data_IF_828780322771
#
_entry.id   IF_828780322771
#
_cell.length_a   1.000
_cell.length_b   1.000
_cell.length_c   1.000
_cell.angle_alpha   90.00
_cell.angle_beta   90.00
_cell.angle_gamma   90.00
#
_symmetry.space_group_name_H-M   'P 1'
#
loop_
_entity.id
_entity.type
_entity.pdbx_description
1 polymer ?
#
# COMPACT_ATOMS: atom_id res chain seq x y z
N UNK A 1 -7.83 1.03 21.15
CA UNK A 1 -6.95 0.73 20.43
C UNK A 1 -7.71 0.22 18.91
N UNK A 2 -7.23 0.56 17.75
CA UNK A 2 -6.97 -0.04 16.59
C UNK A 2 -7.10 -1.28 16.26
N UNK A 3 -8.20 -1.74 15.15
CA UNK A 3 -7.91 -3.25 14.42
C UNK A 3 -7.86 -2.86 13.30
N UNK A 4 -7.77 -3.91 12.33
CA UNK A 4 -6.68 -3.55 10.84
C UNK A 4 -7.79 -4.87 10.55
N UNK A 5 -8.59 -4.76 8.84
CA UNK A 5 -8.69 -5.94 8.51
C UNK A 5 -8.81 -5.62 6.94
N UNK A 6 -8.21 -6.68 6.17
CA UNK A 6 -7.97 -6.74 4.38
C UNK A 6 -10.01 -7.00 4.61
N UNK A 7 -10.20 -6.44 3.48
CA UNK A 7 -11.68 -6.62 2.80
C UNK A 7 -11.11 -7.17 1.18
N UNK A 8 -11.39 -8.42 1.13
CA UNK A 8 -11.57 -9.59 0.52
C UNK A 8 -12.40 -9.61 -0.94
N UNK A 9 -13.42 -9.48 -0.52
CA UNK A 9 -14.41 -9.10 -1.74
C UNK A 9 -13.95 -8.43 -2.71
N UNK A 10 -14.42 -8.69 -4.58
CA UNK A 10 -13.71 -8.43 -5.73
C UNK A 10 -14.56 -6.97 -6.26
N UNK A 11 -16.21 -7.15 -5.50
CA UNK A 11 -16.94 -6.49 -5.63
C UNK A 11 -16.84 -5.01 -5.14
N UNK A 12 -16.06 -5.30 -3.72
CA UNK A 12 -16.31 -4.04 -2.70
C UNK A 12 -14.92 -2.77 -3.67
N UNK A 13 -15.42 -1.69 -4.59
CA UNK A 13 -14.41 -1.14 -4.69
C UNK A 13 -14.44 0.60 -3.85
N UNK A 14 -13.65 1.00 -3.19
CA UNK A 14 -14.05 2.52 -2.78
C UNK A 14 -13.44 3.56 -3.35
N UNK A 15 -14.25 4.12 -3.83
CA UNK A 15 -14.06 5.79 -4.91
C UNK A 15 -13.43 6.65 -3.68
N UNK A 16 -11.82 6.94 -3.70
CA UNK A 16 -11.01 7.77 -2.71
C UNK A 16 -9.99 8.61 -3.33
N UNK A 17 -9.36 9.60 -3.09
CA UNK A 17 -8.09 10.28 -3.19
C UNK A 17 -7.52 10.29 -2.23
N UNK A 18 -5.93 10.09 -2.33
CA UNK A 18 -4.78 10.44 -1.75
C UNK A 18 -5.09 11.22 -0.53
N UNK A 19 -4.94 10.78 0.68
CA UNK A 19 -5.46 11.17 1.86
C UNK A 19 -4.19 11.67 2.79
N UNK A 20 -3.56 10.67 2.62
CA UNK A 20 -2.09 10.29 3.35
C UNK A 20 -1.15 10.21 2.79
N UNK A 21 0.07 10.92 2.45
CA UNK A 21 1.39 10.74 2.11
C UNK A 21 2.00 9.82 2.91
N UNK A 22 2.63 8.91 2.50
CA UNK A 22 3.71 7.70 3.46
C UNK A 22 5.02 8.63 3.66
N UNK A 23 5.37 9.82 2.49
CA UNK A 23 6.82 9.93 2.36
C UNK A 23 7.93 8.75 1.71
N UNK A 24 7.18 7.83 1.31
CA UNK A 24 7.53 6.67 0.59
C UNK A 24 7.81 6.87 -1.01
N UNK A 25 8.77 6.67 -1.91
CA UNK A 25 8.87 7.09 -2.62
C UNK A 25 9.17 6.04 -4.07
N UNK A 26 10.43 5.71 -4.80
CA UNK A 26 10.60 4.63 -5.10
C UNK A 26 11.85 4.42 -4.62
N UNK A 27 11.98 2.66 -4.19
CA UNK A 27 13.23 2.53 -3.84
C UNK A 27 12.89 1.39 -2.97
N UNK A 28 13.95 1.23 -1.62
CA UNK A 28 14.07 -0.48 -0.98
C UNK A 28 12.95 0.12 0.33
N UNK A 29 12.82 1.02 0.58
CA UNK A 29 11.74 1.30 1.38
C UNK A 29 9.67 1.10 0.30
N UNK A 30 10.15 1.55 -0.87
CA UNK A 30 8.61 1.10 -1.41
C UNK A 30 8.34 -0.59 -1.12
N UNK A 31 9.35 -1.13 -1.74
CA UNK A 31 9.65 -2.79 -1.72
C UNK A 31 9.41 -3.26 -0.10
N UNK A 32 9.89 -2.93 1.03
CA UNK A 32 9.49 -3.11 2.33
C UNK A 32 8.10 -2.87 2.77
N UNK A 33 7.73 -1.38 2.35
CA UNK A 33 5.81 -1.19 2.54
C UNK A 33 5.22 -2.63 1.90
N UNK A 34 5.59 -2.41 0.45
CA UNK A 34 4.55 -4.24 0.01
C UNK A 34 5.12 -5.40 0.42
N UNK A 35 6.03 -5.71 1.20
CA UNK A 35 6.33 -6.14 2.06
C UNK A 35 5.26 -6.30 3.29
N UNK A 36 5.33 -5.09 3.91
CA UNK A 36 5.17 -5.30 5.45
C UNK A 36 3.24 -5.53 5.18
N UNK A 37 2.88 -4.97 4.08
CA UNK A 37 1.25 -4.85 3.45
C UNK A 37 1.28 -6.65 3.63
N UNK A 38 1.89 -7.24 2.86
CA UNK A 38 1.77 -9.01 2.79
C UNK A 38 1.90 -9.23 3.71
N UNK A 39 2.84 -9.01 4.69
CA UNK A 39 2.32 -9.12 6.15
C UNK A 39 1.25 -9.74 6.90
N UNK A 40 0.40 -8.24 6.82
CA UNK A 40 -0.44 -7.89 7.28
C UNK A 40 -2.08 -8.35 6.60
N UNK A 41 -1.79 -8.18 5.77
CA UNK A 41 -3.04 -8.25 4.91
C UNK A 41 -3.26 -9.22 4.04
N UNK A 42 -2.12 -9.90 3.67
CA UNK A 42 -1.97 -10.96 2.24
C UNK A 42 -2.03 -10.70 0.77
N UNK A 43 -2.23 -11.08 0.25
CA UNK A 43 -2.41 -10.19 -1.23
C UNK A 43 -3.08 -9.36 -1.88
N UNK A 44 -2.95 -8.33 -2.77
CA UNK A 44 -4.39 -6.57 -2.56
C UNK A 44 -5.16 -7.55 -3.17
N UNK A 45 -6.14 -6.77 -3.33
CA UNK A 45 -7.86 -6.88 -4.27
C UNK A 45 -7.69 -6.64 -5.45
N UNK A 46 -6.46 -5.94 -6.07
CA UNK A 46 -5.81 -6.02 -7.45
C UNK A 46 -4.21 -5.66 -7.39
N UNK A 47 -3.60 -5.91 -8.43
CA UNK A 47 -2.33 -6.08 -8.39
C UNK A 47 -2.01 -5.89 -10.04
N UNK A 48 -0.83 -5.08 -10.37
CA UNK A 48 -0.58 -5.41 -11.83
C UNK A 48 1.15 -5.14 -12.02
N UNK A 49 1.66 -5.49 -13.17
CA UNK A 49 3.01 -5.13 -13.55
C UNK A 49 3.45 -3.89 -13.89
N UNK A 50 2.40 -2.77 -13.77
CA UNK A 50 2.32 -1.28 -14.52
C UNK A 50 3.09 -0.71 -12.59
N UNK A 51 4.26 -0.48 -12.78
CA UNK A 51 4.73 0.51 -11.86
C UNK A 51 3.85 1.61 -11.22
N UNK A 52 3.05 2.40 -11.96
CA UNK A 52 1.88 3.49 -11.77
C UNK A 52 0.93 3.03 -11.27
N UNK A 53 0.39 1.85 -11.13
CA UNK A 53 -0.92 1.03 -10.55
C UNK A 53 -0.13 -0.29 -9.83
N UNK A 54 0.25 -0.07 -9.51
CA UNK A 54 1.38 -1.71 -9.03
C UNK A 54 0.42 -2.46 -8.21
N UNK A 55 -0.61 -2.20 -6.78
CA UNK A 55 -1.50 -2.89 -6.68
C UNK A 55 -2.44 -2.17 -5.65
N UNK A 56 -3.75 -2.69 -5.16
CA UNK A 56 -4.39 -1.99 -4.50
C UNK A 56 -5.49 -2.70 -3.53
N UNK A 57 -5.11 -2.14 -2.15
CA UNK A 57 -6.12 -2.95 -0.45
C UNK A 57 -7.19 -1.83 -0.48
N UNK A 58 -8.07 -2.60 0.02
CA UNK A 58 -9.33 -1.75 0.94
C UNK A 58 -9.35 -2.16 2.24
N UNK A 59 -8.89 -1.11 2.85
CA UNK A 59 -8.57 -1.64 4.78
C UNK A 59 -9.52 -1.11 5.64
N UNK A 60 -10.40 -1.78 6.53
CA UNK A 60 -10.97 -1.14 7.63
C UNK A 60 -9.93 -1.40 8.79
N UNK A 61 -10.23 -0.12 9.46
CA UNK A 61 -9.73 0.02 10.33
C UNK A 61 -10.85 0.16 11.89
N UNK A 62 -10.90 0.12 12.49
CA UNK A 62 -11.81 -0.11 13.93
C UNK A 62 -11.26 0.56 15.11
N UNK A 63 -12.15 0.92 15.93
CA UNK A 63 -12.17 1.04 17.06
C UNK A 63 -13.48 0.72 17.98
N UNK A 64 -13.23 0.97 19.40
CA UNK A 64 -14.34 0.62 19.88
C UNK A 64 -15.85 1.13 19.15
N UNK A 65 -15.34 2.50 18.37
CA UNK A 65 -16.87 3.08 18.65
C UNK A 65 -16.52 3.54 17.26
N UNK A 66 -15.61 3.56 16.04
CA UNK A 66 -16.34 4.01 14.80
C UNK A 66 -15.11 2.31 13.91
N UNK A 67 -15.33 3.02 12.43
CA UNK A 67 -14.82 2.39 11.33
C UNK A 67 -14.72 3.45 10.68
N UNK A 68 -13.33 3.05 9.51
CA UNK A 68 -12.84 3.87 8.56
C UNK A 68 -12.31 2.76 7.63
N UNK A 69 -12.71 3.00 6.29
CA UNK A 69 -12.59 2.39 5.56
C UNK A 69 -10.82 3.42 4.18
N UNK A 70 -10.03 2.45 4.33
CA UNK A 70 -8.70 3.04 3.35
C UNK A 70 -8.34 2.37 2.06
N UNK A 71 -7.79 2.77 1.39
CA UNK A 71 -7.57 2.24 0.35
C UNK A 71 -5.83 2.38 0.56
N UNK A 72 -5.08 1.46 -0.05
CA UNK A 72 -3.77 1.66 -0.04
C UNK A 72 -3.03 0.70 -1.43
N UNK A 73 -2.74 1.90 -1.92
CA UNK A 73 -1.88 1.64 -3.01
C UNK A 73 -0.87 2.58 -3.42
N UNK A 74 0.19 1.85 -4.83
CA UNK A 74 1.32 2.57 -5.40
C UNK A 74 0.79 2.99 -6.75
N UNK A 75 0.87 4.31 -6.59
CA UNK A 75 0.62 5.39 -8.06
C UNK A 75 1.91 5.40 -8.49
N UNK A 76 1.86 6.48 -9.48
CA UNK A 76 2.92 7.55 -9.64
C UNK A 76 3.87 7.76 -8.56
N UNK A 77 3.58 8.56 -7.96
CA UNK A 77 4.37 8.87 -6.80
C UNK A 77 4.82 8.35 -5.49
N UNK A 78 4.72 6.71 -5.64
CA UNK A 78 4.87 5.68 -4.86
C UNK A 78 3.84 5.77 -3.83
N UNK A 79 3.49 4.66 -3.04
CA UNK A 79 2.65 4.37 -2.26
C UNK A 79 1.93 5.48 -1.11
N UNK A 80 0.23 5.18 -1.16
CA UNK A 80 -0.25 6.15 -0.52
C UNK A 80 -1.27 5.46 0.32
N UNK A 81 -1.90 6.60 0.96
CA UNK A 81 -2.97 5.71 1.42
C UNK A 81 -4.11 6.82 1.25
N UNK A 82 -5.40 6.57 0.64
CA UNK A 82 -6.97 7.02 -0.01
C UNK A 82 -7.75 6.87 0.85
N UNK A 83 -8.40 7.69 1.16
CA UNK A 83 -9.82 7.78 1.58
C UNK A 83 -10.90 8.91 1.33
N UNK A 84 -12.20 8.24 1.47
CA UNK A 84 -13.23 9.71 0.77
C UNK A 84 -13.42 10.06 1.73
N UNK A 85 -13.14 11.78 1.40
CA UNK A 85 -13.45 12.72 2.25
C UNK A 85 -14.95 13.21 2.56
N UNK A 86 -15.50 12.72 1.76
CA UNK A 86 -17.19 12.83 1.23
C UNK A 86 -17.90 12.01 2.68
N UNK A 87 -17.08 11.01 3.23
CA UNK A 87 -17.53 10.66 4.62
C UNK A 87 -17.50 11.42 5.89
N UNK A 88 -16.45 12.10 5.97
CA UNK A 88 -16.24 13.20 6.68
C UNK A 88 -16.37 12.89 8.16
N UNK A 89 -16.04 11.78 8.55
CA UNK A 89 -15.81 10.74 9.47
C UNK A 89 -14.76 11.56 10.83
N UNK A 90 -14.78 11.80 12.04
CA UNK A 90 -14.20 12.68 13.22
C UNK A 90 -12.74 11.10 13.12
N UNK A 91 -11.77 11.86 13.48
CA UNK A 91 -10.52 11.10 14.01
C UNK A 91 -9.88 9.66 12.53
N UNK A 92 -10.52 10.41 10.96
CA UNK A 92 -9.64 9.64 9.47
C UNK A 92 -8.39 10.11 9.54
N UNK A 93 -8.15 10.80 9.89
CA UNK A 93 -6.68 11.22 10.11
C UNK A 93 -5.70 10.83 10.70
N UNK A 94 -5.73 10.68 11.46
CA UNK A 94 -5.54 10.11 13.10
C UNK A 94 -5.27 8.78 13.05
N UNK A 95 -6.61 7.72 12.48
CA UNK A 95 -6.75 6.63 12.23
C UNK A 95 -5.79 6.21 10.66
N UNK A 96 -5.98 6.88 10.00
CA UNK A 96 -4.93 6.38 8.91
C UNK A 96 -3.80 6.64 9.15
N UNK A 97 -3.01 7.92 10.15
CA UNK A 97 -1.26 7.82 10.56
C UNK A 97 -1.32 6.20 11.66
N UNK A 98 -2.41 6.08 12.05
CA UNK A 98 -2.21 4.68 13.20
C UNK A 98 -1.94 3.43 12.08
N UNK A 99 -2.42 3.60 11.02
CA UNK A 99 -2.53 2.32 9.83
C UNK A 99 -0.66 2.45 9.33
N UNK A 100 -0.42 3.60 8.85
CA UNK A 100 0.53 3.88 8.22
C UNK A 100 1.73 3.48 9.31
N UNK A 101 1.99 3.51 10.44
CA UNK A 101 2.48 3.42 11.81
C UNK A 101 2.60 1.99 11.98
N UNK A 102 1.40 1.24 11.59
CA UNK A 102 1.60 -0.20 12.34
C UNK A 102 2.44 -0.82 10.78
N UNK A 103 1.89 -0.37 9.59
CA UNK A 103 2.48 -1.17 8.43
C UNK A 103 3.70 -0.34 8.67
N UNK A 104 4.87 0.62 9.22
CA UNK A 104 6.18 0.77 9.36
C UNK A 104 6.94 -0.29 10.15
N UNK A 105 6.00 -0.67 10.87
CA UNK A 105 6.55 -1.43 12.39
C UNK A 105 6.74 -2.88 11.83
N UNK A 106 5.90 -2.99 10.93
CA UNK A 106 5.85 -4.77 10.29
C UNK A 106 6.86 -5.09 9.56
N UNK A 107 7.54 -6.39 10.41
CA UNK A 107 8.14 -7.11 9.35
C UNK A 107 7.81 -7.63 8.14
N UNK A 108 8.72 -7.03 7.12
CA UNK A 108 7.84 -7.61 5.60
C UNK A 108 7.88 -8.89 5.19
N UNK A 109 7.05 -9.33 4.25
CA UNK A 109 7.28 -10.71 4.10
C UNK A 109 8.22 -11.10 2.75
N UNK A 110 8.71 -12.08 2.73
CA UNK A 110 9.53 -12.36 1.40
C UNK A 110 8.41 -12.42 0.15
N UNK A 111 9.05 -11.52 -0.87
CA UNK A 111 8.32 -11.62 -2.19
C UNK A 111 9.57 -10.95 -3.32
N UNK A 112 9.15 -11.21 -4.06
CA UNK A 112 9.92 -10.81 -5.37
C UNK A 112 9.24 -10.26 -6.18
N UNK A 113 8.67 -9.16 -7.14
CA UNK A 113 8.21 -9.38 -8.12
C UNK A 113 8.68 -7.93 -9.11
N UNK A 114 8.26 -8.40 -10.28
CA UNK A 114 9.16 -7.31 -11.73
C UNK A 114 8.05 -6.41 -11.80
N UNK A 115 7.82 -4.96 -12.13
CA UNK A 115 6.95 -4.29 -12.14
C UNK A 115 7.96 -3.10 -13.04
N UNK A 116 7.03 -2.36 -14.65
CA UNK A 116 7.34 -1.74 -15.27
C UNK A 116 6.70 -0.45 -14.73
N UNK A 117 7.62 0.77 -15.42
CA UNK A 117 7.18 2.19 -15.21
C UNK A 117 7.67 2.51 -17.17
N UNK A 118 6.04 2.76 -17.89
CA UNK A 118 6.49 2.90 -18.75
C UNK A 118 6.84 4.39 -19.20
N UNK A 119 6.45 4.91 -18.81
CA UNK A 119 6.99 6.70 -19.45
C UNK A 119 8.58 6.70 -19.16
N UNK A 120 9.10 5.84 -18.46
CA UNK A 120 10.50 6.03 -18.18
C UNK A 120 11.56 4.48 -18.88
N UNK A 121 10.60 3.93 -19.60
CA UNK A 121 10.96 2.87 -20.15
C UNK A 121 11.49 1.75 -19.14
N UNK A 122 11.25 2.13 -18.01
CA UNK A 122 12.30 0.96 -16.94
C UNK A 122 11.44 -0.44 -16.71
N UNK A 123 12.12 -1.28 -16.39
CA UNK A 123 12.28 -2.44 -15.43
C UNK A 123 12.58 -2.67 -14.03
N UNK A 124 11.74 -2.15 -12.70
CA UNK A 124 12.02 -2.42 -11.82
C UNK A 124 11.32 -4.13 -11.15
N UNK A 125 13.08 -4.24 -10.53
CA UNK A 125 12.95 -5.97 -9.89
C UNK A 125 13.08 -5.61 -8.16
N UNK A 126 11.91 -6.09 -7.79
CA UNK A 126 11.86 -5.35 -6.04
C UNK A 126 11.29 -6.62 -5.03
N UNK A 127 11.47 -6.54 -3.55
CA UNK A 127 10.98 -7.23 -3.28
C UNK A 127 11.94 -7.46 -1.80
N UNK A 128 11.51 -8.30 -0.99
CA UNK A 128 12.09 -8.68 0.04
C UNK A 128 12.43 -10.18 0.26
N UNK A 129 13.84 -10.24 0.77
CA UNK A 129 14.31 -11.99 1.46
C UNK A 129 14.81 -11.65 2.61
N UNK A 130 14.44 -12.52 3.77
CA UNK A 130 14.66 -12.65 5.12
C UNK A 130 14.87 -11.24 6.35
N UNK A 131 13.87 -10.68 5.48
CA UNK A 131 13.55 -9.68 5.98
C UNK A 131 14.36 -8.24 5.63
N UNK A 132 15.25 -8.35 4.63
CA UNK A 132 16.28 -7.26 3.66
C UNK A 132 15.38 -7.53 2.31
N UNK A 133 14.92 -5.83 2.25
CA UNK A 133 14.57 -5.36 0.85
C UNK A 133 15.16 -4.81 0.01
N UNK A 134 14.92 -5.19 -1.28
CA UNK A 134 16.16 -5.00 -2.50
C UNK A 134 15.24 -4.02 -3.27
N UNK A 135 15.73 -3.19 -4.18
CA UNK A 135 14.93 -2.55 -5.15
C UNK A 135 16.01 -2.24 -6.81
N UNK A 136 15.48 -2.67 -7.85
CA UNK A 136 17.05 -2.50 -9.17
C UNK A 136 15.85 -2.25 -9.96
N UNK A 137 16.68 -0.89 -10.78
CA UNK A 137 15.75 -0.46 -11.70
C UNK A 137 16.50 -0.07 -12.86
N UNK A 138 16.07 -0.72 -14.15
CA UNK A 138 16.93 -1.03 -15.28
C UNK A 138 16.18 -0.07 -16.49
N UNK A 139 16.92 0.55 -17.34
CA UNK A 139 16.70 0.73 -18.44
C UNK A 139 15.60 -0.55 -19.52
N UNK A 140 14.98 -0.54 -19.83
CA UNK A 140 14.62 -1.65 -20.80
C UNK A 140 13.36 -2.50 -20.44
N UNK A 141 12.34 -3.10 -21.25
CA UNK A 141 11.17 -4.16 -20.56
C UNK A 141 12.31 -5.45 -19.96
#
# INVERSE_FOLDING_TARGET
>A
MYTYKAITEEDETLESSKFLDTGIIAGEESAKFRGSLLTLFGEPLYKSDNAEDAYYYLIEVSDDMSKWYYTVYEGPSGPAIGYDEKENQANAREASKALLEKIKETTPSDFNEVIYYEDFDSKITYGCKSGECFYNEKEGR
#
